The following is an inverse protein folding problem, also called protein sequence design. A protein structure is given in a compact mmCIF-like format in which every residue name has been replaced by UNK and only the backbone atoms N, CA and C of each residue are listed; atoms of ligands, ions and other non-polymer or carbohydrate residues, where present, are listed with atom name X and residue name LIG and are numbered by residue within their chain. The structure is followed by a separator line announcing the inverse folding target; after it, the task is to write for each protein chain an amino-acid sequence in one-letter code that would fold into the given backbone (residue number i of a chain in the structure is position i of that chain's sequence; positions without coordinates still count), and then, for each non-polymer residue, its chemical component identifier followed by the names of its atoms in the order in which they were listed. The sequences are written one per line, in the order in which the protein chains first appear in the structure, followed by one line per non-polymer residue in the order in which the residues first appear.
data_IF_850726070480
#
_entry.id   IF_850726070480
#
_cell.length_a   1.000
_cell.length_b   1.000
_cell.length_c   1.000
_cell.angle_alpha   90.00
_cell.angle_beta   90.00
_cell.angle_gamma   90.00
#
_symmetry.space_group_name_H-M   'P 1'
#
loop_
_entity.id
_entity.type
_entity.pdbx_description
1 polymer ?
#
# COMPACT_ATOMS: atom_id res chain seq x y z
N UNK A 1 -45.66 39.83 31.96
CA UNK A 1 -45.23 39.24 30.80
C UNK A 1 -44.42 37.92 30.79
N UNK A 2 -43.76 37.89 32.09
CA UNK A 2 -42.69 37.11 32.46
C UNK A 2 -43.04 35.71 31.86
N UNK A 3 -44.00 34.47 32.03
CA UNK A 3 -44.66 33.58 31.98
C UNK A 3 -44.25 32.92 30.50
N UNK A 4 -44.51 34.32 29.51
CA UNK A 4 -44.38 34.03 28.23
C UNK A 4 -42.71 34.24 27.54
N UNK A 5 -42.10 34.80 28.28
CA UNK A 5 -40.71 34.53 27.99
C UNK A 5 -40.35 33.15 28.47
N UNK A 6 -40.17 32.96 29.28
CA UNK A 6 -39.94 31.33 30.05
C UNK A 6 -40.38 30.69 28.95
N UNK A 7 -41.44 30.33 28.70
CA UNK A 7 -42.16 28.93 27.46
C UNK A 7 -41.23 29.44 26.12
N UNK A 8 -40.95 30.53 25.29
CA UNK A 8 -40.21 30.82 24.41
C UNK A 8 -38.80 29.83 25.20
N UNK A 9 -38.37 30.45 25.49
CA UNK A 9 -36.92 29.56 25.71
C UNK A 9 -37.02 27.97 26.16
N UNK A 10 -38.12 27.59 27.23
CA UNK A 10 -37.73 26.22 26.78
C UNK A 10 -37.95 25.15 25.31
N UNK A 11 -38.75 26.18 24.78
CA UNK A 11 -39.35 25.79 23.00
C UNK A 11 -37.90 25.34 22.69
N UNK A 12 -36.97 26.99 22.29
CA UNK A 12 -35.69 26.78 22.05
C UNK A 12 -34.66 26.06 22.44
N UNK A 13 -35.06 25.39 23.29
CA UNK A 13 -33.76 24.52 24.53
C UNK A 13 -34.68 22.85 24.18
N UNK A 14 -35.42 23.19 24.11
CA UNK A 14 -36.20 21.26 23.64
C UNK A 14 -35.94 21.20 21.97
N UNK A 15 -36.15 22.28 21.54
CA UNK A 15 -35.31 21.98 19.58
C UNK A 15 -34.17 21.90 19.52
N UNK A 16 -32.93 22.74 20.27
CA UNK A 16 -31.86 22.22 20.19
C UNK A 16 -31.24 20.81 21.33
N UNK A 17 -32.22 20.56 21.99
CA UNK A 17 -32.25 18.64 22.18
C UNK A 17 -32.65 17.93 21.64
N UNK A 18 -33.44 18.30 20.65
CA UNK A 18 -34.13 17.49 19.56
C UNK A 18 -33.06 17.41 18.52
N UNK A 19 -32.24 18.25 17.69
CA UNK A 19 -31.23 18.72 17.28
C UNK A 19 -29.78 18.00 16.91
N UNK A 20 -29.23 18.00 18.43
CA UNK A 20 -28.51 17.01 19.11
C UNK A 20 -28.65 15.83 19.10
N UNK A 21 -29.94 15.31 19.74
CA UNK A 21 -30.22 13.76 19.38
C UNK A 21 -30.23 13.32 17.79
N UNK A 22 -30.44 14.57 16.77
CA UNK A 22 -30.63 13.63 15.58
C UNK A 22 -29.29 13.49 15.22
N UNK A 23 -28.50 14.66 15.51
CA UNK A 23 -26.52 14.52 15.14
C UNK A 23 -26.37 13.15 15.96
N UNK A 24 -26.15 13.14 16.71
CA UNK A 24 -25.91 11.95 17.85
C UNK A 24 -26.05 10.13 17.10
N UNK A 25 -27.45 10.55 16.63
CA UNK A 25 -28.38 9.27 16.28
C UNK A 25 -27.08 9.14 14.65
N UNK A 26 -27.48 10.14 13.54
CA UNK A 26 -26.52 10.05 12.25
C UNK A 26 -25.28 9.62 12.78
N UNK A 27 -24.78 10.24 13.76
CA UNK A 27 -23.13 10.05 13.76
C UNK A 27 -22.91 8.78 14.63
N UNK A 28 -23.65 8.03 15.25
CA UNK A 28 -23.80 6.48 15.34
C UNK A 28 -23.56 5.83 14.41
N UNK A 29 -24.79 6.11 13.77
CA UNK A 29 -24.72 5.36 12.44
C UNK A 29 -24.14 5.49 11.12
N UNK A 30 -23.53 6.45 11.30
CA UNK A 30 -22.14 6.60 10.46
C UNK A 30 -20.95 5.57 10.79
N UNK A 31 -20.80 6.26 12.74
CA UNK A 31 -19.66 4.93 13.06
C UNK A 31 -19.31 3.66 12.85
N UNK A 32 -20.94 3.51 12.59
CA UNK A 32 -21.01 2.14 12.88
C UNK A 32 -20.93 1.26 10.93
N UNK A 33 -20.96 2.57 10.51
CA UNK A 33 -20.80 2.08 9.41
C UNK A 33 -19.16 2.07 8.50
N UNK A 34 -18.49 3.00 9.14
CA UNK A 34 -17.38 3.70 8.39
C UNK A 34 -15.98 3.15 9.83
N UNK A 35 -16.52 2.65 11.09
CA UNK A 35 -16.00 2.22 11.83
C UNK A 35 -15.08 3.74 12.55
N UNK A 36 -14.63 4.64 11.61
CA UNK A 36 -13.79 5.27 11.89
C UNK A 36 -14.19 6.38 12.18
N UNK A 37 -13.94 7.54 13.35
CA UNK A 37 -14.36 9.65 13.12
C UNK A 37 -13.67 10.38 12.02
N UNK A 38 -12.75 9.92 11.79
CA UNK A 38 -12.14 10.36 10.82
C UNK A 38 -12.76 9.88 8.96
N UNK A 39 -13.21 8.80 8.80
CA UNK A 39 -13.74 8.66 7.54
C UNK A 39 -15.04 9.49 7.69
N UNK A 40 -15.89 9.25 8.30
CA UNK A 40 -17.08 10.05 8.47
C UNK A 40 -17.11 11.34 8.71
N UNK A 41 -15.86 11.92 9.28
CA UNK A 41 -15.55 13.29 8.61
C UNK A 41 -15.10 13.62 7.36
N UNK A 42 -14.51 12.76 6.45
CA UNK A 42 -13.66 13.11 5.44
C UNK A 42 -15.06 13.13 4.31
N UNK A 43 -15.87 12.15 4.76
CA UNK A 43 -17.27 12.21 3.56
C UNK A 43 -18.10 13.03 3.62
N UNK A 44 -18.06 13.78 5.42
CA UNK A 44 -19.13 14.86 5.42
C UNK A 44 -18.30 16.61 4.88
N UNK A 45 -16.91 16.23 4.35
CA UNK A 45 -16.24 17.84 3.42
C UNK A 45 -16.31 16.74 2.12
N UNK A 46 -16.74 15.95 1.77
CA UNK A 46 -17.22 15.65 -0.12
C UNK A 46 -15.54 14.67 -0.15
N UNK A 47 -14.87 14.16 0.48
CA UNK A 47 -13.60 13.59 0.61
C UNK A 47 -13.64 12.23 0.84
N UNK A 48 -13.36 11.51 0.25
CA UNK A 48 -12.89 9.98 0.37
C UNK A 48 -12.29 9.40 0.76
N UNK A 49 -11.81 8.39 2.50
CA UNK A 49 -10.68 7.82 2.83
C UNK A 49 -9.85 7.66 1.82
N UNK A 50 -8.16 7.84 1.60
CA UNK A 50 -7.87 6.81 1.47
C UNK A 50 -7.39 5.89 1.85
N UNK A 51 -7.40 4.05 1.04
CA UNK A 51 -7.22 3.02 1.20
C UNK A 51 -5.75 2.50 0.96
N UNK A 52 -5.42 2.40 2.06
CA UNK A 52 -3.69 1.67 2.06
C UNK A 52 -3.68 0.62 1.39
N UNK A 53 -2.81 -0.34 1.05
CA UNK A 53 -2.36 -1.08 0.39
C UNK A 53 -1.79 -2.53 1.70
N UNK A 54 -3.43 -3.06 2.01
CA UNK A 54 -3.55 -4.36 3.16
C UNK A 54 -1.44 -5.25 2.79
N UNK A 55 -0.78 -4.88 3.55
CA UNK A 55 0.43 -5.53 3.73
C UNK A 55 -0.27 -6.50 4.11
N UNK A 56 0.68 -7.78 3.44
CA UNK A 56 -0.16 -9.40 3.75
C UNK A 56 0.82 -9.96 4.57
N UNK A 57 -0.01 -11.31 5.52
CA UNK A 57 1.52 -11.35 6.30
C UNK A 57 2.40 -12.25 5.60
N UNK A 58 2.18 -12.88 4.43
CA UNK A 58 2.79 -13.50 3.53
C UNK A 58 3.81 -12.87 2.74
N UNK A 59 4.18 -11.74 3.11
CA UNK A 59 5.56 -10.60 2.55
C UNK A 59 6.33 -11.06 3.61
N UNK A 60 6.27 -12.28 4.11
CA UNK A 60 7.40 -12.85 4.92
C UNK A 60 9.21 -12.81 4.51
N UNK A 61 9.32 -12.89 5.46
CA UNK A 61 11.35 -12.81 4.72
C UNK A 61 11.59 -11.67 5.07
N UNK A 62 11.36 -10.52 5.26
CA UNK A 62 11.80 -8.89 5.08
C UNK A 62 13.75 -9.23 6.37
N UNK A 63 14.05 -9.82 7.18
CA UNK A 63 15.01 -10.23 7.73
C UNK A 63 16.07 -10.15 7.14
N UNK A 64 15.98 -11.08 5.89
CA UNK A 64 17.26 -10.82 4.83
C UNK A 64 17.12 -9.91 3.80
N UNK A 65 16.76 -8.42 3.55
CA UNK A 65 16.49 -7.79 2.85
C UNK A 65 17.23 -6.70 3.39
N UNK A 66 18.39 -6.80 2.59
CA UNK A 66 19.76 -5.75 2.64
C UNK A 66 19.27 -4.12 2.53
N UNK A 67 18.13 -3.82 1.64
CA UNK A 67 17.91 -2.19 1.93
C UNK A 67 16.79 -2.13 3.56
N UNK A 68 15.73 -2.93 3.16
CA UNK A 68 14.98 -2.75 4.12
C UNK A 68 15.61 -2.73 6.15
N UNK A 69 16.31 -3.61 5.77
CA UNK A 69 17.23 -3.74 7.58
C UNK A 69 17.30 -2.13 7.70
N UNK A 70 18.21 -1.62 6.86
CA UNK A 70 18.96 0.06 6.74
C UNK A 70 17.61 1.05 7.06
N UNK A 71 16.46 1.19 7.02
CA UNK A 71 15.22 1.89 7.25
C UNK A 71 14.39 2.02 8.78
N UNK A 72 14.47 2.94 9.45
CA UNK A 72 13.37 3.18 10.04
C UNK A 72 12.05 3.15 10.16
N UNK A 73 11.49 2.62 11.39
CA UNK A 73 10.01 1.66 11.27
C UNK A 73 9.19 2.44 10.51
N UNK A 74 9.24 3.85 10.26
CA UNK A 74 8.07 4.82 9.31
C UNK A 74 8.58 4.24 8.17
N UNK A 75 9.73 4.57 7.19
CA UNK A 75 10.05 4.09 6.28
C UNK A 75 10.12 2.69 5.60
N UNK A 76 10.18 2.32 6.82
CA UNK A 76 9.89 0.12 6.28
C UNK A 76 7.91 0.08 6.48
N UNK A 77 7.47 0.58 6.80
CA UNK A 77 6.07 1.01 6.44
C UNK A 77 5.88 1.28 5.26
N UNK A 78 6.34 2.35 4.82
CA UNK A 78 6.30 3.15 3.61
C UNK A 78 6.70 1.78 2.37
N UNK A 79 8.20 1.07 2.58
CA UNK A 79 8.46 0.19 1.77
C UNK A 79 7.28 -0.99 1.55
N UNK A 80 6.52 -1.40 2.82
CA UNK A 80 5.57 -2.69 2.75
C UNK A 80 4.60 -2.73 1.53
N UNK A 81 4.36 -1.04 2.03
CA UNK A 81 3.02 -0.69 0.84
C UNK A 81 3.64 -0.38 -0.29
N UNK A 82 4.44 -0.08 -0.55
CA UNK A 82 5.04 0.14 -2.11
C UNK A 82 5.51 -1.44 -2.70
N UNK A 83 5.98 -2.13 -1.81
CA UNK A 83 6.36 -3.56 -2.00
C UNK A 83 4.83 -4.00 -2.76
N UNK A 84 3.52 -4.08 -1.81
CA UNK A 84 2.85 -4.74 -1.83
C UNK A 84 1.74 -4.12 -2.74
N UNK A 85 2.00 -2.60 -3.31
CA UNK A 85 1.02 -2.43 -4.00
C UNK A 85 1.61 -3.07 -5.67
N UNK A 86 3.27 -3.05 -5.69
CA UNK A 86 3.66 -3.55 -6.92
C UNK A 86 3.31 -5.21 -6.72
N UNK A 87 3.72 -6.10 -6.18
CA UNK A 87 2.91 -7.18 -6.13
C UNK A 87 1.41 -7.45 -6.46
N UNK A 88 0.53 -6.60 -6.00
CA UNK A 88 -0.96 -6.38 -6.48
C UNK A 88 -0.61 -6.28 -8.02
N UNK A 89 -0.06 -5.22 -8.36
CA UNK A 89 0.11 -4.57 -9.75
C UNK A 89 -0.78 -3.28 -9.88
N UNK A 90 -1.17 -3.19 -8.75
CA UNK A 90 -2.42 -1.81 -8.66
C UNK A 90 -1.01 -0.33 -9.73
N UNK A 91 -2.34 0.33 -10.24
CA UNK A 91 -1.94 1.63 -10.76
C UNK A 91 -1.39 2.91 -9.74
N UNK A 92 -2.26 2.91 -8.48
CA UNK A 92 -1.54 3.55 -7.94
C UNK A 92 -1.85 3.41 -6.03
N UNK A 93 -0.57 3.71 -5.59
CA UNK A 93 -0.04 3.14 -4.36
C UNK A 93 -0.27 4.24 -3.50
N UNK A 94 -1.26 3.83 -2.21
CA UNK A 94 -0.99 5.22 -1.24
C UNK A 94 0.23 4.79 -0.22
N UNK A 95 0.78 5.41 0.37
CA UNK A 95 2.04 5.54 1.68
C UNK A 95 1.98 6.43 2.09
N UNK A 96 2.33 5.98 3.69
CA UNK A 96 2.18 6.77 4.96
C UNK A 96 3.44 7.27 4.90
N UNK A 97 3.42 8.69 4.02
CA UNK A 97 4.34 9.60 3.43
C UNK A 97 4.30 11.06 3.28
N UNK A 98 4.66 12.04 3.62
CA UNK A 98 4.84 13.40 2.63
C UNK A 98 5.95 13.63 2.15
N UNK A 99 6.79 12.63 1.63
CA UNK A 99 8.55 12.84 1.21
C UNK A 99 8.32 12.36 0.14
N UNK A 100 7.95 12.88 -1.24
CA UNK A 100 7.82 12.34 -3.00
C UNK A 100 9.24 11.74 -3.11
N UNK A 101 10.09 12.07 -3.31
CA UNK A 101 11.80 12.16 -3.48
C UNK A 101 11.68 10.78 -2.46
N UNK A 102 11.92 11.40 -1.23
CA UNK A 102 11.92 9.79 -0.22
C UNK A 102 11.33 8.60 -0.92
N UNK A 103 9.81 8.79 -1.28
CA UNK A 103 9.00 7.53 -1.13
C UNK A 103 9.99 7.33 -2.62
N UNK A 104 10.30 7.93 -4.17
CA UNK A 104 11.22 7.19 -5.33
C UNK A 104 12.20 6.76 -4.67
N UNK A 105 12.77 7.12 -4.11
CA UNK A 105 14.26 6.07 -3.44
C UNK A 105 13.56 5.24 -2.73
N UNK A 106 12.76 4.72 -1.90
CA UNK A 106 12.21 3.66 -1.44
C UNK A 106 11.62 2.75 -2.36
N UNK A 107 11.30 3.18 -3.29
CA UNK A 107 10.95 2.13 -4.50
C UNK A 107 12.13 1.36 -4.84
N UNK A 108 13.06 2.48 -5.68
CA UNK A 108 14.49 1.65 -5.73
C UNK A 108 14.82 0.75 -5.16
N UNK A 109 14.80 1.00 -3.54
CA UNK A 109 15.33 -0.21 -2.40
C UNK A 109 14.17 -1.13 -2.96
N UNK A 110 13.11 -1.30 -2.89
CA UNK A 110 11.97 -2.86 -2.61
C UNK A 110 12.53 -2.99 -4.34
N UNK A 111 12.94 -2.64 -5.66
CA UNK A 111 12.92 -3.46 -7.05
C UNK A 111 14.50 -4.43 -6.69
N UNK A 112 15.38 -3.34 -5.66
CA UNK A 112 16.72 -4.03 -5.83
C UNK A 112 17.01 -5.54 -4.45
N UNK A 113 15.92 -5.49 -3.90
CA UNK A 113 15.69 -6.08 -2.80
C UNK A 113 14.81 -7.07 -3.05
N UNK A 114 14.26 -6.97 -4.24
CA UNK A 114 13.02 -7.74 -4.92
C UNK A 114 13.44 -7.82 -6.45
N UNK A 115 14.43 -8.38 -6.91
CA UNK A 115 14.63 -8.45 -8.57
C UNK A 115 13.88 -9.10 -9.37
N UNK A 116 13.13 -10.26 -8.68
CA UNK A 116 11.90 -11.18 -9.11
C UNK A 116 10.61 -9.97 -9.72
N UNK A 117 10.71 -8.43 -9.16
CA UNK A 117 9.42 -7.71 -9.82
C UNK A 117 10.23 -7.10 -11.26
N UNK A 118 10.63 -7.92 -12.11
CA UNK A 118 10.88 -7.56 -13.55
C UNK A 118 9.57 -6.89 -14.36
N UNK A 119 8.27 -6.53 -13.86
CA UNK A 119 7.58 -6.11 -14.45
C UNK A 119 7.24 -4.27 -13.99
N UNK A 120 8.05 -4.25 -12.97
CA UNK A 120 8.29 -2.33 -13.07
C UNK A 120 9.92 -2.26 -13.94
N UNK A 121 9.29 -0.53 -14.74
CA UNK A 121 10.62 -0.15 -14.87
C UNK A 121 11.49 0.63 -14.52
N UNK A 122 11.34 0.87 -12.82
CA UNK A 122 11.64 1.48 -11.91
C UNK A 122 11.82 3.27 -11.93
N UNK A 123 10.69 3.15 -12.60
CA UNK A 123 10.32 4.34 -12.71
C UNK A 123 8.62 5.30 -11.63
N UNK A 124 8.61 6.28 -11.07
CA UNK A 124 7.22 6.18 -10.67
C UNK A 124 7.08 8.00 -10.60
N UNK A 125 5.94 8.00 -10.66
CA UNK A 125 5.20 9.66 -10.13
C UNK A 125 4.66 9.75 -8.83
N UNK A 126 5.24 10.70 -8.05
CA UNK A 126 5.05 10.36 -6.71
C UNK A 126 4.48 11.79 -6.47
N UNK A 127 3.54 11.83 -5.59
CA UNK A 127 2.60 13.52 -5.65
C UNK A 127 2.22 13.26 -3.81
N UNK A 128 2.58 14.23 -3.09
CA UNK A 128 2.21 14.26 -1.62
C UNK A 128 1.19 15.40 -1.91
N UNK A 129 -0.06 14.89 -0.44
CA UNK A 129 -1.25 15.52 -0.53
C UNK A 129 -1.26 15.66 1.48
N UNK A 130 -1.46 17.12 1.60
CA UNK A 130 -1.88 17.46 2.56
C UNK A 130 -2.88 17.82 3.25
N UNK A 131 -3.62 17.83 4.72
CA UNK A 131 -4.96 18.23 4.84
C UNK A 131 -5.51 17.16 6.13
N UNK A 132 -6.61 16.95 5.46
CA UNK A 132 -7.58 15.97 6.69
C UNK A 132 -6.69 14.64 6.87
N UNK A 133 -6.22 14.21 5.56
CA UNK A 133 -5.39 12.84 5.44
C UNK A 133 -3.90 13.42 4.80
N UNK A 134 -2.77 12.87 5.29
CA UNK A 134 -1.30 13.21 5.01
C UNK A 134 -0.91 11.84 4.04
N UNK A 135 -0.69 11.76 3.18
CA UNK A 135 -0.04 10.74 2.57
C UNK A 135 0.71 11.22 0.82
N UNK A 136 1.37 10.09 0.40
CA UNK A 136 1.94 10.55 -1.20
C UNK A 136 0.97 9.38 -1.92
N UNK A 137 0.87 9.88 -2.97
CA UNK A 137 0.18 8.86 -3.97
C UNK A 137 1.49 8.24 -5.10
N UNK A 138 1.62 7.09 -5.36
CA UNK A 138 2.72 6.84 -6.08
C UNK A 138 2.45 5.90 -7.32
N UNK A 139 2.38 6.53 -8.97
CA UNK A 139 2.22 5.83 -9.53
C UNK A 139 3.19 4.99 -10.29
N UNK A 140 3.58 3.74 -10.12
CA UNK A 140 4.83 3.07 -10.69
C UNK A 140 4.09 2.91 -11.92
N UNK A 141 5.76 2.98 -12.92
CA UNK A 141 5.64 2.49 -14.66
C UNK A 141 5.90 1.34 -14.44
N UNK A 142 5.06 0.41 -15.32
CA UNK A 142 4.34 -1.07 -15.44
C UNK A 142 5.14 -1.65 -17.10
N UNK A 143 6.30 -2.09 -17.42
CA UNK A 143 7.01 -2.31 -18.42
C UNK A 143 5.80 -3.80 -19.05
N UNK A 144 4.56 -4.24 -18.34
CA UNK A 144 4.15 -5.24 -18.85
C UNK A 144 2.46 -5.07 -17.86
N UNK A 145 1.05 -5.76 -18.89
CA UNK A 145 -0.23 -5.83 -17.56
C UNK A 145 0.11 -7.09 -17.01
N UNK A 146 -0.64 -7.07 -15.84
CA UNK A 146 -0.51 -8.00 -15.28
C UNK A 146 -0.92 -9.97 -15.74
N UNK A 147 -1.88 -9.71 -16.53
CA UNK A 147 -1.83 -10.94 -17.68
C UNK A 147 -0.73 -11.18 -18.08
N UNK A 148 0.00 -10.51 -18.89
CA UNK A 148 1.78 -10.77 -19.57
C UNK A 148 2.44 -10.86 -18.41
N UNK A 149 2.66 -10.33 -17.34
CA UNK A 149 3.26 -10.97 -16.01
C UNK A 149 2.93 -12.42 -15.49
N UNK A 150 1.90 -12.79 -15.38
CA UNK A 150 1.30 -14.19 -15.11
C UNK A 150 1.68 -15.21 -16.24
N UNK A 151 1.85 -14.98 -17.45
CA UNK A 151 2.87 -15.66 -18.81
C UNK A 151 4.09 -15.65 -18.67
N UNK A 152 4.47 -14.79 -18.21
CA UNK A 152 6.13 -14.24 -18.39
C UNK A 152 6.99 -15.08 -17.37
N UNK A 153 6.17 -15.01 -15.94
CA UNK A 153 6.37 -15.84 -14.72
C UNK A 153 6.49 -17.25 -15.08
N UNK A 154 5.34 -17.51 -15.27
CA UNK A 154 5.24 -19.00 -16.08
C UNK A 154 6.51 -19.31 -17.03
N UNK A 155 6.53 -19.05 -17.58
CA UNK A 155 7.38 -19.27 -18.59
C UNK A 155 8.84 -19.23 -18.03
N UNK A 156 9.15 -17.96 -17.28
CA UNK A 156 10.50 -18.03 -16.52
C UNK A 156 10.87 -19.37 -15.47
N UNK A 157 9.51 -19.63 -14.71
CA UNK A 157 9.47 -20.65 -13.33
C UNK A 157 9.86 -21.94 -14.53
N UNK A 158 9.38 -22.54 -15.73
CA UNK A 158 9.70 -23.29 -16.72
C UNK A 158 11.21 -23.40 -17.34
N UNK A 159 11.52 -22.54 -17.37
CA UNK A 159 13.24 -22.31 -18.10
C UNK A 159 14.08 -22.56 -16.91
N UNK A 160 13.78 -21.99 -15.54
CA UNK A 160 14.15 -22.80 -13.90
C UNK A 160 14.10 -23.41 -13.51
N UNK A 161 12.53 -24.20 -14.06
CA UNK A 161 12.53 -25.76 -13.38
C UNK A 161 13.65 -26.51 -14.46
N UNK A 162 13.64 -26.43 -15.83
CA UNK A 162 14.37 -26.84 -16.75
C UNK A 162 16.17 -27.18 -16.85
N UNK A 163 16.35 -25.78 -16.25
CA UNK A 163 17.66 -25.28 -15.52
C UNK A 163 17.97 -25.97 -14.72
N UNK A 164 17.46 -25.94 -13.58
CA UNK A 164 17.60 -26.76 -12.23
C UNK A 164 17.65 -28.44 -12.26
N UNK A 165 16.95 -28.98 -13.32
CA UNK A 165 16.43 -30.44 -13.85
C UNK A 165 18.21 -31.27 -14.10
N UNK A 166 18.32 -30.34 -15.16
CA UNK A 166 20.24 -31.08 -15.07
C UNK A 166 21.21 -30.50 -14.39
N UNK A 167 20.78 -30.21 -13.11
CA UNK A 167 21.77 -29.84 -12.53
C UNK A 167 22.17 -31.35 -11.48
N UNK A 168 23.25 -31.94 -11.32
CA UNK A 168 23.06 -33.55 -10.69
C UNK A 168 23.23 -33.51 -8.46
N UNK A 169 22.01 -34.13 -8.38
CA UNK A 169 21.64 -33.64 -7.00
C UNK A 169 23.25 -33.96 -5.89
N UNK A 170 24.74 -34.15 -6.09
CA UNK A 170 25.69 -34.76 -5.79
C UNK A 170 26.23 -33.67 -6.32
N UNK A 171 26.40 -32.47 -7.62
CA UNK A 171 27.04 -31.99 -7.67
C UNK A 171 27.47 -30.55 -6.44
N UNK A 172 28.95 -30.31 -6.43
CA UNK A 172 29.51 -29.55 -5.81
C UNK A 172 29.33 -27.88 -5.61
N UNK A 173 29.31 -27.16 -4.89
CA UNK A 173 28.78 -25.89 -5.39
C UNK A 173 29.09 -25.43 -6.41
N UNK A 174 30.52 -25.46 -6.82
CA UNK A 174 31.54 -25.00 -7.49
C UNK A 174 31.08 -25.30 -9.42
N UNK A 175 30.59 -26.69 -9.44
CA UNK A 175 29.44 -27.66 -10.03
C UNK A 175 28.63 -27.02 -10.52
N UNK A 176 27.78 -26.58 -9.53
CA UNK A 176 26.03 -25.82 -9.72
C UNK A 176 26.70 -24.78 -10.31
N UNK A 177 27.72 -23.41 -9.61
CA UNK A 177 27.34 -22.06 -10.27
C UNK A 177 28.17 -22.44 -11.46
N UNK A 178 28.91 -23.25 -11.87
CA UNK A 178 29.28 -23.51 -13.31
C UNK A 178 28.48 -24.08 -14.03
N UNK A 179 27.75 -24.63 -14.09
CA UNK A 179 26.37 -25.22 -14.97
C UNK A 179 25.39 -24.16 -15.26
N UNK A 180 25.14 -23.17 -14.17
CA UNK A 180 24.21 -22.45 -14.36
C UNK A 180 24.90 -20.85 -15.18
N UNK A 181 26.25 -20.92 -15.23
CA UNK A 181 26.50 -19.72 -16.14
C UNK A 181 27.11 -20.35 -17.16
N UNK A 182 27.00 -21.74 -17.24
CA UNK A 182 26.99 -22.27 -19.06
C UNK A 182 25.82 -22.01 -19.07
N UNK A 183 24.51 -22.42 -18.82
CA UNK A 183 23.48 -22.26 -19.27
C UNK A 183 22.88 -20.93 -19.59
N UNK A 184 23.02 -19.96 -18.85
CA UNK A 184 22.90 -18.73 -19.26
C UNK A 184 23.79 -17.90 -20.07
N UNK A 185 25.06 -18.07 -20.70
CA UNK A 185 25.70 -18.01 -21.64
C UNK A 185 25.63 -18.46 -22.61
N UNK A 186 25.06 -20.05 -22.89
CA UNK A 186 24.71 -20.37 -24.58
C UNK A 186 23.56 -20.58 -24.90
#
# INVERSE_FOLDING_TARGET
MEKKKKRRRYRGLRFLILVMGVLIVCGVYQYREYGNIKDVMLKLIGQEPVTYQHVSEEIGGMDGKFYYQQLSEEEQTVYQELLQGLLDHVEQIYVHSQKPERVNELLVYVLNDYPEIFWSDGTASSTAYSGFQNYTSVMPGYLYTKEECEKKKTQIDMEVSECLSGISENASDYEKILYDYEYIVN
#
